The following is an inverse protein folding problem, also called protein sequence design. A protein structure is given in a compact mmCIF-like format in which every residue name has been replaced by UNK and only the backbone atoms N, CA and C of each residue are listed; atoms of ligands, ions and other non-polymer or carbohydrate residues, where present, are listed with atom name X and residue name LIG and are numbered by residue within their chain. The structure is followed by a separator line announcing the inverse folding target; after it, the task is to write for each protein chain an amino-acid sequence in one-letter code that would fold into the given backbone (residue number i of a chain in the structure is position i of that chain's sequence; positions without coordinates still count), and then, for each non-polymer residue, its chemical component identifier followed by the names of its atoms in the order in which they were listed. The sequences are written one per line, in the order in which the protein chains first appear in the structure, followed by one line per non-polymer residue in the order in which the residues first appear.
data_IF_062144907518
#
_entry.id   IF_062144907518
#
_cell.length_a   1.000
_cell.length_b   1.000
_cell.length_c   1.000
_cell.angle_alpha   90.00
_cell.angle_beta   90.00
_cell.angle_gamma   90.00
#
_symmetry.space_group_name_H-M   'P 1'
#
loop_
_entity.id
_entity.type
_entity.pdbx_description
1 polymer ?
#
# COMPACT_ATOMS: atom_id res chain seq x y z
N UNK A 1 23.81 -44.91 27.50
CA UNK A 1 23.78 -43.34 27.29
C UNK A 1 24.72 -42.43 27.05
N UNK A 2 24.97 -42.24 25.92
CA UNK A 2 25.03 -40.49 24.95
C UNK A 2 24.87 -40.21 24.15
N UNK A 3 23.64 -39.57 23.78
CA UNK A 3 23.38 -39.42 22.29
C UNK A 3 23.21 -37.48 22.77
N UNK A 4 24.66 -37.45 22.95
CA UNK A 4 24.64 -35.77 23.40
C UNK A 4 26.02 -35.17 22.74
N UNK A 5 26.20 -35.19 21.24
CA UNK A 5 27.05 -34.34 20.52
C UNK A 5 27.03 -34.05 18.86
N UNK A 6 25.27 -34.34 18.52
CA UNK A 6 24.84 -34.18 17.29
C UNK A 6 24.82 -32.85 16.90
N UNK A 7 25.07 -31.69 18.03
CA UNK A 7 24.60 -29.79 18.05
C UNK A 7 26.10 -29.01 18.37
N UNK A 8 27.25 -29.68 17.37
CA UNK A 8 28.29 -28.77 17.23
C UNK A 8 27.54 -27.40 17.02
N UNK A 9 27.85 -26.01 17.87
CA UNK A 9 28.20 -24.68 18.20
C UNK A 9 28.11 -24.30 16.49
N UNK A 10 28.48 -24.50 15.65
CA UNK A 10 29.13 -24.11 14.40
C UNK A 10 27.77 -24.54 13.42
N UNK A 11 27.13 -25.32 13.80
CA UNK A 11 25.58 -25.87 12.74
C UNK A 11 24.43 -24.91 13.24
N UNK A 12 24.80 -24.60 14.37
CA UNK A 12 23.39 -23.67 15.09
C UNK A 12 23.84 -22.37 15.11
N UNK A 13 24.81 -21.91 14.69
CA UNK A 13 25.15 -20.64 14.29
C UNK A 13 24.74 -20.41 12.97
N UNK A 14 24.88 -21.21 11.68
CA UNK A 14 24.55 -21.07 10.49
C UNK A 14 23.31 -21.33 10.48
N UNK A 15 22.45 -22.02 11.24
CA UNK A 15 21.21 -22.36 11.23
C UNK A 15 20.73 -20.61 11.21
N UNK A 16 21.04 -19.83 12.16
CA UNK A 16 20.54 -18.69 12.69
C UNK A 16 20.89 -17.86 11.93
N UNK A 17 21.88 -17.77 11.06
CA UNK A 17 22.23 -16.75 10.08
C UNK A 17 21.74 -16.73 9.01
N UNK A 18 21.22 -18.36 8.66
CA UNK A 18 20.39 -18.43 7.32
C UNK A 18 19.28 -18.29 8.03
N UNK A 19 18.25 -18.62 8.90
CA UNK A 19 16.72 -18.08 9.25
C UNK A 19 16.98 -16.44 9.29
N UNK A 20 18.14 -15.93 9.82
CA UNK A 20 17.93 -14.34 10.00
C UNK A 20 18.28 -13.68 8.50
N UNK A 21 18.84 -14.43 7.40
CA UNK A 21 18.55 -14.26 5.94
C UNK A 21 17.31 -14.18 5.41
N UNK A 22 17.25 -15.17 5.59
CA UNK A 22 15.60 -15.34 4.94
C UNK A 22 14.36 -14.40 5.15
N UNK A 23 14.09 -14.27 7.33
CA UNK A 23 13.74 -13.19 7.74
C UNK A 23 14.26 -12.35 7.30
N UNK A 24 15.79 -11.56 6.61
CA UNK A 24 15.60 -10.28 6.27
C UNK A 24 14.96 -9.99 4.80
N UNK A 25 14.67 -10.91 4.09
CA UNK A 25 14.41 -10.53 2.83
C UNK A 25 12.90 -10.28 2.84
N UNK A 26 12.11 -10.37 3.65
CA UNK A 26 10.58 -9.93 3.50
C UNK A 26 10.73 -8.30 3.59
N UNK A 27 11.32 -7.83 4.57
CA UNK A 27 11.32 -6.44 5.43
C UNK A 27 11.29 -5.63 3.67
N UNK A 28 11.93 -6.33 2.91
CA UNK A 28 12.14 -5.09 1.18
C UNK A 28 11.07 -5.35 0.28
N UNK A 29 10.14 -6.15 0.58
CA UNK A 29 9.11 -6.14 -0.68
C UNK A 29 7.78 -4.84 -0.10
N UNK A 30 7.99 -5.31 1.30
CA UNK A 30 6.26 -4.32 1.54
C UNK A 30 6.88 -2.53 1.42
N UNK A 31 7.88 -1.98 0.80
CA UNK A 31 7.88 -0.90 0.09
C UNK A 31 7.62 -1.10 -0.89
N UNK A 32 8.31 -1.71 -1.89
CA UNK A 32 8.04 -1.82 -3.27
C UNK A 32 6.36 -1.70 -3.71
N UNK A 33 5.73 -2.45 -2.86
CA UNK A 33 4.08 -2.30 -2.66
C UNK A 33 3.64 -1.28 -3.03
N UNK A 34 4.19 -0.35 -2.12
CA UNK A 34 3.72 0.40 -1.49
C UNK A 34 3.30 1.60 -2.99
N UNK A 35 2.07 1.58 -3.38
CA UNK A 35 1.31 2.56 -4.62
C UNK A 35 1.36 3.86 -4.20
N UNK A 36 1.91 4.89 -4.81
CA UNK A 36 1.31 6.56 -4.49
C UNK A 36 0.99 6.79 -5.66
N UNK A 37 -0.05 7.28 -5.82
CA UNK A 37 -0.40 8.08 -7.44
C UNK A 37 -0.71 9.93 -7.00
N UNK A 38 -0.77 10.59 -7.44
CA UNK A 38 -1.53 12.09 -7.52
C UNK A 38 -2.76 12.02 -8.06
N UNK A 39 -3.61 12.45 -7.27
CA UNK A 39 -4.96 12.58 -7.31
C UNK A 39 -5.69 14.04 -7.77
N UNK A 40 -5.27 14.68 -6.92
CA UNK A 40 -5.71 16.18 -7.00
C UNK A 40 -5.67 17.33 -4.99
N UNK A 41 -5.55 18.26 -5.82
CA UNK A 41 -5.26 19.08 -4.65
C UNK A 41 -5.93 19.63 -3.38
N UNK A 42 -5.55 19.20 -2.32
CA UNK A 42 -6.56 19.78 -1.24
C UNK A 42 -7.60 18.26 -0.85
N UNK A 43 -6.71 17.40 -0.88
CA UNK A 43 -7.10 15.63 -0.91
C UNK A 43 -7.78 15.85 0.80
N UNK A 44 -9.16 15.89 1.54
CA UNK A 44 -9.65 15.14 2.02
C UNK A 44 -9.98 13.52 2.98
N UNK A 45 -11.11 13.43 3.05
CA UNK A 45 -11.11 12.12 3.46
C UNK A 45 -11.62 11.41 1.86
N UNK A 46 -11.68 10.41 2.69
CA UNK A 46 -12.06 8.86 1.50
C UNK A 46 -12.65 7.83 2.29
N UNK A 47 -13.48 7.72 0.72
CA UNK A 47 -14.57 6.35 1.03
C UNK A 47 -14.40 5.33 0.41
N UNK A 48 -14.24 3.71 0.82
CA UNK A 48 -14.44 2.75 0.37
C UNK A 48 -15.85 2.15 0.61
N UNK A 49 -16.26 1.49 -1.19
CA UNK A 49 -17.43 0.73 -1.17
C UNK A 49 -16.79 -0.79 -1.51
N UNK A 50 -16.97 -1.59 -0.97
CA UNK A 50 -16.74 -3.22 -1.04
C UNK A 50 -17.51 -3.76 -2.77
N UNK A 51 -19.38 -2.98 -2.18
CA UNK A 51 -20.05 -3.54 -3.07
C UNK A 51 -19.49 -2.74 -5.00
N UNK A 52 -18.83 -1.64 -4.87
CA UNK A 52 -18.91 -0.90 -6.21
C UNK A 52 -17.28 -1.20 -6.80
N UNK A 53 -16.57 -2.13 -5.89
CA UNK A 53 -15.09 -2.14 -5.65
C UNK A 53 -14.14 -0.53 -6.15
N UNK A 54 -14.37 0.32 -5.14
CA UNK A 54 -14.57 1.75 -5.34
C UNK A 54 -13.79 2.72 -4.67
N UNK A 55 -12.85 3.46 -4.49
CA UNK A 55 -12.39 4.23 -3.63
C UNK A 55 -12.74 5.52 -3.86
N UNK A 56 -13.54 6.47 -3.20
CA UNK A 56 -13.89 7.79 -3.24
C UNK A 56 -12.80 8.35 -2.58
N UNK A 57 -12.29 9.79 -3.28
CA UNK A 57 -11.65 11.17 -2.05
C UNK A 57 -11.85 12.40 -2.43
N UNK A 58 -12.85 12.87 -1.67
CA UNK A 58 -13.25 14.21 -1.48
C UNK A 58 -11.70 15.55 -1.84
N UNK A 59 -11.76 16.11 -2.81
CA UNK A 59 -10.88 17.75 -3.17
C UNK A 59 -11.39 18.41 -3.12
N UNK A 60 -10.61 19.94 -2.85
CA UNK A 60 -11.32 21.27 -2.42
C UNK A 60 -10.31 21.99 -3.53
N UNK A 61 -9.74 21.22 -4.37
CA UNK A 61 -8.95 22.06 -5.61
C UNK A 61 -8.32 23.30 -4.73
N UNK A 62 -7.38 23.98 -5.53
CA UNK A 62 -6.63 25.14 -5.36
C UNK A 62 -8.11 26.30 -4.31
N UNK A 63 -7.58 26.41 -2.99
CA UNK A 63 -8.46 27.49 -2.64
C UNK A 63 -7.78 29.22 -2.87
N UNK A 64 -6.73 29.35 -3.98
CA UNK A 64 -7.27 30.59 -4.21
C UNK A 64 -7.43 30.95 -5.90
N UNK A 65 -7.47 29.54 -7.00
CA UNK A 65 -7.51 29.41 -8.28
C UNK A 65 -8.77 28.87 -8.61
N UNK A 66 -9.34 27.86 -7.89
CA UNK A 66 -10.78 27.05 -7.53
C UNK A 66 -11.73 27.45 -7.09
N UNK A 67 -12.95 27.23 -7.90
CA UNK A 67 -13.89 27.67 -6.91
C UNK A 67 -14.83 25.93 -6.90
N UNK A 68 -15.50 25.76 -5.42
CA UNK A 68 -15.96 24.56 -5.53
C UNK A 68 -15.10 23.10 -5.08
N UNK A 69 -15.13 21.99 -5.14
CA UNK A 69 -14.23 20.75 -5.31
C UNK A 69 -14.52 19.49 -6.48
N UNK A 70 -13.56 18.62 -6.38
CA UNK A 70 -14.42 17.31 -6.99
C UNK A 70 -14.05 16.35 -6.10
N UNK A 71 -14.92 15.10 -6.71
CA UNK A 71 -15.48 13.81 -6.00
C UNK A 71 -14.45 13.20 -6.93
N UNK A 72 -13.22 12.64 -6.60
CA UNK A 72 -12.60 11.73 -7.56
C UNK A 72 -12.84 10.39 -7.21
N UNK A 73 -13.52 9.24 -8.38
CA UNK A 73 -13.73 8.21 -7.80
C UNK A 73 -12.02 7.20 -8.75
N UNK A 74 -11.53 6.41 -7.96
CA UNK A 74 -10.47 5.74 -8.34
C UNK A 74 -10.66 4.09 -8.41
N UNK A 75 -9.94 3.90 -8.88
CA UNK A 75 -9.73 2.16 -9.14
C UNK A 75 -8.72 1.64 -7.64
N UNK A 76 -9.38 0.83 -6.84
CA UNK A 76 -9.04 0.70 -5.54
C UNK A 76 -7.44 0.13 -5.43
N UNK A 77 -6.73 -0.03 -6.80
CA UNK A 77 -5.74 -1.47 -6.74
C UNK A 77 -5.09 -0.53 -7.60
N UNK A 78 -4.97 0.19 -8.54
CA UNK A 78 -4.06 0.99 -9.20
C UNK A 78 -4.31 2.35 -9.04
N UNK A 79 -5.35 2.94 -7.97
CA UNK A 79 -5.18 4.36 -7.82
C UNK A 79 -5.47 5.57 -9.18
N UNK A 80 -5.97 4.65 -10.48
CA UNK A 80 -6.48 5.28 -11.60
C UNK A 80 -7.92 5.91 -11.60
N UNK A 81 -7.80 7.33 -12.04
CA UNK A 81 -9.50 7.60 -11.88
C UNK A 81 -10.04 7.36 -13.02
N UNK A 82 -10.89 6.60 -12.41
CA UNK A 82 -12.19 6.13 -13.58
C UNK A 82 -12.75 7.18 -13.90
N UNK A 83 -12.31 7.45 -15.07
CA UNK A 83 -12.94 8.85 -15.97
C UNK A 83 -14.42 8.76 -15.98
N UNK A 84 -14.79 9.38 -14.62
CA UNK A 84 -16.55 9.55 -14.28
C UNK A 84 -16.61 10.36 -15.79
N UNK A 85 -17.59 9.62 -16.81
CA UNK A 85 -18.61 10.65 -18.17
C UNK A 85 -19.34 12.03 -16.57
N UNK A 86 -18.80 13.17 -17.67
CA UNK A 86 -19.53 14.04 -16.75
C UNK A 86 -21.00 14.25 -16.12
N UNK A 87 -21.68 14.47 -15.34
CA UNK A 87 -22.73 14.89 -15.02
C UNK A 87 -23.19 14.07 -15.52
N UNK A 88 -24.98 13.59 -14.57
CA UNK A 88 -26.29 14.07 -14.59
C UNK A 88 -26.95 14.69 -13.08
N UNK A 89 -27.92 15.24 -13.48
CA UNK A 89 -28.52 16.82 -13.10
C UNK A 89 -29.19 16.89 -12.10
#
# INVERSE_FOLDING_TARGET
MHLRHLFSSRLRGSLLLGSLLVASSFSTQAAEEMLRKAVGKGAYEMAYSQQENALWIATSQSRKLDKGGVVYRLDPVTLDQKLSDAGDP
#
